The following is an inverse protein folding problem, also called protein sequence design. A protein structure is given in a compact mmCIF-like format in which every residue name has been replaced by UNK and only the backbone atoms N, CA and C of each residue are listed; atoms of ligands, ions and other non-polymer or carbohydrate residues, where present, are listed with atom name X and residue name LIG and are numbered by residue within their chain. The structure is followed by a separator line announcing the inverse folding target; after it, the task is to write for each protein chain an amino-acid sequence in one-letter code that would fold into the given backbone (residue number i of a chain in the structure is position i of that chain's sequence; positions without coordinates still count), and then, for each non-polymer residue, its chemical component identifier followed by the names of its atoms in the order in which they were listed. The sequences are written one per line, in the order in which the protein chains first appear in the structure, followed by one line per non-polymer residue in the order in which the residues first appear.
data_IF_578095591428
#
_entry.id   IF_578095591428
#
_cell.length_a   1.000
_cell.length_b   1.000
_cell.length_c   1.000
_cell.angle_alpha   90.00
_cell.angle_beta   90.00
_cell.angle_gamma   90.00
#
_symmetry.space_group_name_H-M   'P 1'
#
loop_
_entity.id
_entity.type
_entity.pdbx_description
1 polymer ?
#
# COMPACT_ATOMS: atom_id res chain seq x y z
N UNK A 1 0.82 7.05 4.02
CA UNK A 1 1.78 6.31 3.48
C UNK A 1 2.08 7.39 2.28
N UNK A 2 3.46 7.95 1.94
CA UNK A 2 3.92 9.05 1.18
C UNK A 2 4.49 8.68 0.02
N UNK A 3 4.13 9.05 -1.20
CA UNK A 3 4.72 8.28 -2.41
C UNK A 3 4.78 9.55 -3.10
N UNK A 4 6.44 9.55 -3.62
CA UNK A 4 6.98 10.08 -4.82
C UNK A 4 7.39 9.04 -5.95
N UNK A 5 7.15 9.77 -7.07
CA UNK A 5 7.45 8.80 -8.16
C UNK A 5 8.53 10.05 -9.07
N UNK A 6 10.02 9.54 -9.75
CA UNK A 6 10.40 10.14 -10.32
C UNK A 6 11.47 11.41 -9.76
N UNK A 7 11.00 13.06 -10.20
CA UNK A 7 11.37 13.79 -9.27
C UNK A 7 10.74 14.32 -8.34
N UNK A 8 9.52 13.44 -7.80
CA UNK A 8 8.51 13.41 -6.81
C UNK A 8 9.47 12.50 -5.64
N UNK A 9 9.91 12.02 -6.51
CA UNK A 9 10.54 10.94 -5.66
C UNK A 9 12.52 11.37 -4.38
N UNK A 10 12.53 12.53 -5.92
CA UNK A 10 14.18 13.19 -5.16
C UNK A 10 13.96 14.47 -4.45
N UNK A 11 12.26 14.51 -4.24
CA UNK A 11 11.56 15.47 -3.28
C UNK A 11 11.80 15.04 -2.09
N UNK A 12 11.13 13.66 -1.86
CA UNK A 12 10.40 12.85 -0.97
C UNK A 12 11.27 13.03 0.37
N UNK A 13 12.46 13.00 0.13
CA UNK A 13 14.06 13.31 0.69
C UNK A 13 13.81 14.05 2.03
N UNK A 14 13.17 15.16 1.26
CA UNK A 14 13.34 16.63 2.25
C UNK A 14 12.31 16.49 2.93
N UNK A 15 10.84 16.37 2.52
CA UNK A 15 9.47 16.28 3.02
C UNK A 15 9.90 15.27 3.87
N UNK A 16 10.09 14.19 3.85
CA UNK A 16 10.66 13.18 5.04
C UNK A 16 11.17 13.59 6.14
N UNK A 17 12.14 14.26 5.91
CA UNK A 17 12.79 14.75 6.82
C UNK A 17 12.49 15.96 7.71
N UNK A 18 11.63 16.96 7.06
CA UNK A 18 10.81 17.74 7.73
C UNK A 18 9.77 17.40 8.00
N UNK A 19 9.02 16.12 7.92
CA UNK A 19 8.38 15.43 8.65
C UNK A 19 8.49 14.86 9.94
N UNK A 20 9.62 14.18 9.96
CA UNK A 20 10.21 13.67 10.73
C UNK A 20 10.79 13.85 11.93
N UNK A 21 11.08 15.58 11.38
CA UNK A 21 11.55 16.85 13.10
C UNK A 21 10.92 17.82 13.10
N UNK A 22 9.59 18.06 12.69
CA UNK A 22 8.69 18.99 12.78
C UNK A 22 7.18 18.45 13.58
N UNK A 23 7.52 17.22 14.35
CA UNK A 23 6.73 17.06 15.41
C UNK A 23 5.04 15.90 14.73
N UNK A 24 4.92 16.75 13.70
CA UNK A 24 4.16 15.69 13.08
C UNK A 24 4.03 14.69 12.81
N UNK A 25 5.30 13.67 11.91
CA UNK A 25 5.16 12.53 11.64
C UNK A 25 4.34 11.20 10.99
N UNK A 26 3.73 12.60 10.11
CA UNK A 26 2.39 12.40 9.65
C UNK A 26 2.72 10.90 8.33
N UNK A 27 3.81 10.41 7.92
CA UNK A 27 4.31 9.60 7.23
C UNK A 27 4.34 8.44 8.61
N UNK A 28 3.58 7.23 7.77
CA UNK A 28 4.05 6.48 8.43
C UNK A 28 5.18 5.27 7.64
N UNK A 29 5.03 5.22 6.66
CA UNK A 29 6.01 4.88 5.39
C UNK A 29 6.20 6.06 4.56
N UNK A 30 7.47 6.39 3.97
CA UNK A 30 7.64 7.23 2.71
C UNK A 30 8.57 6.01 1.80
N UNK A 31 7.59 5.98 0.70
CA UNK A 31 7.79 5.49 -0.74
C UNK A 31 8.75 6.21 -1.82
N UNK A 32 9.73 6.21 -1.93
CA UNK A 32 10.13 6.86 -2.98
C UNK A 32 10.57 5.90 -4.38
N UNK A 33 9.42 5.91 -5.36
CA UNK A 33 9.83 5.03 -6.41
C UNK A 33 10.77 5.84 -7.75
N UNK A 34 11.63 5.31 -7.89
CA UNK A 34 12.67 5.47 -9.55
C UNK A 34 13.00 7.15 -9.20
N UNK A 35 13.55 7.61 -8.24
CA UNK A 35 14.66 8.66 -7.97
C UNK A 35 15.44 8.76 -6.69
N UNK A 36 16.35 8.95 -7.07
CA UNK A 36 18.02 8.79 -6.15
C UNK A 36 17.57 10.00 -4.98
N UNK A 37 18.22 9.86 -3.71
CA UNK A 37 18.63 11.61 -3.32
C UNK A 37 19.52 12.34 -4.37
N UNK A 38 18.71 13.22 -5.21
CA UNK A 38 19.32 13.86 -5.64
C UNK A 38 19.77 15.32 -5.12
N UNK A 39 21.31 14.68 -4.83
CA UNK A 39 22.30 15.67 -4.11
C UNK A 39 22.77 17.09 -4.15
N UNK A 40 22.12 17.46 -5.63
CA UNK A 40 22.08 18.86 -5.90
C UNK A 40 21.18 19.66 -5.87
N UNK A 41 20.00 19.34 -5.33
CA UNK A 41 18.52 19.60 -4.79
C UNK A 41 18.81 20.44 -3.08
N UNK A 42 18.52 21.81 -3.38
CA UNK A 42 18.93 22.24 -2.27
C UNK A 42 18.51 22.14 -0.84
N UNK A 43 17.23 21.25 -0.36
CA UNK A 43 16.44 21.03 0.22
C UNK A 43 16.98 19.61 0.71
N UNK A 44 17.61 18.70 -0.15
CA UNK A 44 17.76 17.39 0.03
C UNK A 44 19.31 17.77 0.90
N UNK A 45 20.51 18.94 0.14
CA UNK A 45 21.59 19.41 0.79
C UNK A 45 21.24 19.91 2.10
N UNK A 46 20.61 19.95 2.81
CA UNK A 46 20.24 20.38 4.22
C UNK A 46 20.19 19.74 4.98
N UNK A 47 19.72 18.33 4.76
CA UNK A 47 20.20 17.23 5.29
C UNK A 47 21.39 16.80 5.46
N UNK A 48 22.10 16.78 4.43
CA UNK A 48 23.47 16.06 4.47
C UNK A 48 24.54 17.42 5.21
N UNK A 49 23.71 19.30 5.08
CA UNK A 49 24.37 20.13 6.25
C UNK A 49 23.84 19.67 7.48
N UNK A 50 23.58 18.99 7.61
CA UNK A 50 22.91 18.66 9.34
C UNK A 50 22.17 19.67 9.81
N UNK A 51 21.10 20.65 8.82
CA UNK A 51 20.05 21.13 9.09
C UNK A 51 19.02 20.65 10.67
N UNK A 52 18.96 19.30 10.38
CA UNK A 52 17.84 18.14 10.75
C UNK A 52 18.68 17.45 11.79
N UNK A 53 19.55 18.05 12.18
CA UNK A 53 20.39 17.24 13.26
C UNK A 53 21.16 15.92 12.44
N UNK A 54 21.91 14.73 13.14
CA UNK A 54 22.68 13.43 13.00
C UNK A 54 21.97 12.14 12.22
N UNK A 55 20.84 12.28 12.72
CA UNK A 55 19.81 11.05 12.28
C UNK A 55 18.18 11.49 12.34
N UNK A 56 18.41 12.55 10.90
CA UNK A 56 17.22 13.31 10.51
C UNK A 56 16.14 12.01 9.95
N UNK A 57 16.05 11.02 10.04
CA UNK A 57 15.29 10.03 9.60
C UNK A 57 14.87 8.77 10.74
N UNK A 58 15.51 8.92 11.87
CA UNK A 58 15.33 7.99 12.77
C UNK A 58 14.59 7.89 13.27
N UNK A 59 13.80 6.78 13.21
CA UNK A 59 12.25 6.12 13.49
C UNK A 59 11.65 6.03 11.89
N UNK A 60 12.45 6.85 11.04
CA UNK A 60 11.17 6.80 9.50
C UNK A 60 11.33 5.38 9.08
N UNK A 61 10.21 4.84 8.56
CA UNK A 61 9.94 3.59 7.77
C UNK A 61 10.41 3.89 6.24
N UNK A 62 10.47 2.84 5.35
CA UNK A 62 10.88 3.74 3.72
C UNK A 62 10.60 2.30 3.23
N UNK A 63 10.20 2.63 1.87
CA UNK A 63 10.11 1.57 0.58
C UNK A 63 10.82 2.29 -0.21
N UNK A 64 11.35 1.69 -0.91
CA UNK A 64 11.57 2.04 -2.14
C UNK A 64 11.34 1.07 -3.45
N UNK A 65 11.29 1.74 -4.62
CA UNK A 65 11.50 1.11 -5.73
C UNK A 65 12.45 1.22 -6.72
N UNK A 66 13.26 0.60 -7.93
CA UNK A 66 13.79 0.73 -9.30
C UNK A 66 13.38 -0.36 -9.79
N UNK A 67 13.54 0.28 -11.60
CA UNK A 67 13.90 -0.69 -12.47
C UNK A 67 14.85 -0.75 -13.18
N UNK A 68 15.68 -2.37 -13.26
CA UNK A 68 16.68 -2.52 -13.71
C UNK A 68 17.14 -1.87 -15.69
N UNK A 69 15.71 -1.78 -16.34
CA UNK A 69 15.41 -0.59 -17.62
C UNK A 69 15.38 0.68 -17.44
N UNK A 70 15.10 1.51 -16.41
CA UNK A 70 15.12 2.51 -16.54
C UNK A 70 16.18 3.17 -17.46
N UNK A 71 15.92 4.50 -17.95
CA UNK A 71 17.26 5.21 -18.98
C UNK A 71 18.17 5.84 -18.61
N UNK A 72 17.65 6.25 -17.44
CA UNK A 72 18.51 7.05 -16.19
C UNK A 72 19.20 6.03 -15.07
N UNK A 73 19.86 5.33 -15.03
CA UNK A 73 20.02 4.67 -14.15
C UNK A 73 20.87 5.27 -12.90
N UNK A 74 21.60 6.01 -13.14
CA UNK A 74 22.44 6.65 -11.67
C UNK A 74 21.64 8.45 -11.72
N UNK A 75 20.27 8.03 -12.04
CA UNK A 75 19.18 9.07 -11.66
C UNK A 75 18.21 8.84 -10.76
N UNK A 76 17.61 7.83 -11.51
CA UNK A 76 16.60 7.41 -11.44
C UNK A 76 16.46 5.48 -10.92
N UNK A 77 17.21 4.68 -11.50
CA UNK A 77 17.55 3.46 -11.98
C UNK A 77 17.81 3.06 -10.45
N UNK A 78 18.09 1.83 -10.97
CA UNK A 78 18.96 0.70 -9.72
C UNK A 78 20.38 0.79 -8.58
N UNK A 79 21.11 1.64 -9.38
CA UNK A 79 22.31 2.44 -9.10
C UNK A 79 21.50 3.61 -8.11
N UNK A 80 21.30 4.53 -8.76
CA UNK A 80 20.92 5.51 -7.79
C UNK A 80 19.68 5.15 -6.14
N UNK A 81 18.99 4.51 -6.84
CA UNK A 81 18.12 3.91 -5.93
C UNK A 81 18.56 3.14 -4.49
N UNK A 82 19.87 2.10 -5.01
CA UNK A 82 20.73 1.80 -3.91
C UNK A 82 21.53 2.34 -3.54
N UNK A 83 21.84 3.61 -3.85
CA UNK A 83 22.99 4.77 -3.00
C UNK A 83 22.26 5.19 -2.32
N UNK A 84 20.59 5.72 -2.76
CA UNK A 84 19.35 6.54 -1.66
C UNK A 84 19.03 5.83 -0.53
N UNK A 85 19.35 4.34 -0.75
CA UNK A 85 18.80 3.60 0.27
C UNK A 85 19.73 3.39 1.40
N UNK A 86 21.23 3.12 1.34
CA UNK A 86 22.22 3.46 2.17
C UNK A 86 22.28 4.70 2.42
N UNK A 87 22.28 5.97 2.01
CA UNK A 87 22.26 7.80 2.48
C UNK A 87 20.88 7.21 3.52
N UNK A 88 19.91 6.72 3.21
CA UNK A 88 18.41 7.38 4.12
C UNK A 88 18.67 6.30 5.69
N UNK A 89 19.47 5.36 5.19
CA UNK A 89 19.83 4.44 6.46
C UNK A 89 20.98 4.51 7.34
N UNK A 90 22.05 5.34 6.33
CA UNK A 90 23.02 5.95 7.77
C UNK A 90 22.57 7.09 8.26
N UNK A 91 21.56 7.81 7.84
CA UNK A 91 20.60 8.82 8.99
C UNK A 91 19.52 8.30 9.52
N UNK A 92 19.82 7.00 9.58
CA UNK A 92 18.23 6.46 10.49
C UNK A 92 17.18 6.09 10.23
N UNK A 93 17.04 6.32 8.58
CA UNK A 93 15.87 5.37 8.64
C UNK A 93 15.61 3.77 8.58
N UNK A 94 14.33 3.05 8.34
CA UNK A 94 14.47 1.19 7.69
C UNK A 94 13.95 1.39 6.71
N UNK A 95 14.78 1.05 5.77
CA UNK A 95 14.02 0.39 4.92
C UNK A 95 13.56 -0.82 4.50
N UNK A 96 12.09 -0.28 4.74
CA UNK A 96 11.10 -2.29 5.40
C UNK A 96 11.11 -2.97 3.92
N UNK A 97 11.45 -2.27 2.78
CA UNK A 97 11.17 -2.69 1.14
C UNK A 97 12.05 -2.29 0.44
N UNK A 98 12.39 -3.20 -0.55
CA UNK A 98 13.80 -2.69 -1.79
C UNK A 98 13.06 -3.02 -2.74
N UNK A 99 12.46 -2.68 -4.22
CA UNK A 99 12.22 -3.27 -5.29
C UNK A 99 13.00 -3.56 -5.98
N UNK A 100 13.79 -4.28 -6.15
CA UNK A 100 14.79 -4.50 -7.44
C UNK A 100 14.27 -5.06 -8.33
N UNK A 101 13.86 -4.41 -9.87
CA UNK A 101 12.67 -4.51 -10.57
C UNK A 101 13.38 -5.34 -11.68
N UNK A 102 14.30 -6.35 -12.31
CA UNK A 102 14.92 -6.63 -12.93
C UNK A 102 14.28 -5.69 -14.80
N UNK A 103 13.09 -6.16 -14.69
CA UNK A 103 12.47 -5.96 -15.96
C UNK A 103 11.42 -4.40 -16.07
N UNK A 104 11.58 -3.81 -15.01
CA UNK A 104 11.20 -2.55 -14.48
C UNK A 104 11.86 -1.19 -15.15
N UNK A 105 11.28 -0.37 -15.62
CA UNK A 105 11.26 1.04 -16.08
C UNK A 105 11.70 1.85 -15.28
N UNK A 106 11.49 3.19 -15.73
CA UNK A 106 11.13 4.28 -14.75
C UNK A 106 10.14 4.03 -14.18
N UNK A 107 8.39 3.87 -14.69
CA UNK A 107 7.21 3.65 -13.94
C UNK A 107 6.62 2.51 -13.79
N UNK A 108 7.85 1.41 -13.83
CA UNK A 108 7.13 0.16 -13.63
C UNK A 108 6.73 -0.14 -12.06
N UNK A 109 6.86 0.42 -11.52
CA UNK A 109 6.11 0.27 -9.90
C UNK A 109 4.86 0.11 -9.94
N UNK A 110 4.07 1.39 -10.84
CA UNK A 110 2.46 1.24 -10.79
C UNK A 110 2.17 0.47 -11.74
N UNK A 111 3.11 -0.11 -12.98
CA UNK A 111 2.56 -0.92 -13.80
C UNK A 111 2.52 -2.25 -13.59
N UNK A 112 2.68 -2.60 -12.69
CA UNK A 112 3.29 -3.97 -11.73
C UNK A 112 2.22 -3.85 -10.56
N UNK A 113 0.99 -4.78 -10.74
CA UNK A 113 -0.10 -5.06 -9.43
C UNK A 113 1.25 -5.84 -7.56
N UNK A 114 1.61 -6.33 -8.54
CA UNK A 114 2.53 -7.07 -7.28
C UNK A 114 4.26 -6.46 -6.43
N UNK A 115 4.20 -5.18 -7.38
CA UNK A 115 5.01 -3.91 -6.56
C UNK A 115 4.18 -3.44 -5.73
N UNK A 116 3.06 -2.75 -6.24
CA UNK A 116 1.67 -2.45 -5.52
C UNK A 116 1.73 -3.15 -4.08
N UNK A 117 1.37 -4.56 -4.35
CA UNK A 117 0.89 -5.17 -3.08
C UNK A 117 1.96 -5.04 -2.38
N UNK A 118 2.56 -5.49 -2.90
CA UNK A 118 4.16 -5.53 -1.67
C UNK A 118 4.48 -4.34 -1.22
N UNK A 119 4.14 -3.11 -1.56
CA UNK A 119 4.29 -1.85 -0.84
C UNK A 119 3.07 -2.12 0.04
N UNK A 120 1.87 -1.88 -0.18
CA UNK A 120 0.94 -2.11 0.40
C UNK A 120 0.71 -3.23 1.76
N UNK A 121 1.51 -4.31 1.56
CA UNK A 121 1.46 -5.21 2.62
C UNK A 121 2.71 -4.72 3.55
N UNK A 122 3.94 -4.30 3.11
CA UNK A 122 5.03 -3.41 3.89
C UNK A 122 4.21 -1.99 4.86
N UNK A 123 3.35 -1.69 4.49
CA UNK A 123 2.75 -0.18 5.18
C UNK A 123 1.46 -1.07 6.17
N UNK A 124 1.03 -2.10 5.90
CA UNK A 124 -0.08 -2.56 7.10
C UNK A 124 0.45 -3.00 7.95
N UNK A 125 1.51 -3.39 8.53
CA UNK A 125 2.10 -3.51 9.92
C UNK A 125 2.49 -2.44 10.50
N UNK A 126 2.96 -1.60 9.59
CA UNK A 126 3.10 -0.13 10.40
C UNK A 126 1.83 0.89 10.46
N UNK A 127 0.88 0.69 10.17
CA UNK A 127 -0.52 1.25 10.53
C UNK A 127 -0.83 0.42 11.86
N UNK A 128 -0.78 -0.97 11.89
CA UNK A 128 -1.03 -1.84 12.94
C UNK A 128 -0.49 -0.99 14.22
N UNK A 129 0.50 -0.66 13.99
CA UNK A 129 1.50 -0.29 15.06
C UNK A 129 0.87 1.03 15.65
N UNK A 130 0.48 1.72 14.93
CA UNK A 130 0.02 3.19 15.18
C UNK A 130 -1.53 2.98 15.48
N UNK A 131 -1.93 1.51 16.16
CA UNK A 131 -3.05 1.66 16.22
C UNK A 131 -5.04 1.26 15.57
N UNK A 132 -4.15 2.00 14.06
CA UNK A 132 -4.84 1.81 13.25
C UNK A 132 -5.72 0.29 12.78
N UNK A 133 -6.84 0.04 12.53
CA UNK A 133 -7.34 -1.45 12.49
C UNK A 133 -7.09 -1.79 11.57
N UNK A 134 -6.78 -3.33 11.73
CA UNK A 134 -6.59 -4.34 10.76
C UNK A 134 -7.15 -4.98 10.13
N UNK A 135 -8.17 -5.22 9.32
CA UNK A 135 -9.00 -5.86 8.69
C UNK A 135 -9.31 -6.95 8.50
N UNK A 136 -9.68 -8.50 8.59
CA UNK A 136 -10.32 -9.28 7.93
C UNK A 136 -11.59 -9.59 7.34
N UNK A 137 -11.98 -9.62 6.12
CA UNK A 137 -12.65 -9.67 5.07
C UNK A 137 -13.58 -10.95 4.86
N UNK A 138 -14.18 -12.00 5.57
CA UNK A 138 -14.75 -12.68 5.47
C UNK A 138 -15.75 -13.25 4.89
N UNK A 139 -16.46 -14.04 4.03
CA UNK A 139 -17.49 -14.39 3.01
C UNK A 139 -18.06 -15.73 3.84
N UNK A 140 -18.96 -16.02 3.78
CA UNK A 140 -19.56 -17.27 4.58
C UNK A 140 -19.56 -18.37 3.23
N UNK A 141 -19.26 -17.75 2.11
CA UNK A 141 -19.39 -18.35 0.78
C UNK A 141 -18.23 -18.20 -0.24
N UNK A 142 -17.70 -18.36 -0.29
CA UNK A 142 -16.91 -18.03 -1.74
C UNK A 142 -17.07 -18.50 -2.91
N UNK A 143 -18.22 -19.25 -3.41
CA UNK A 143 -18.85 -19.64 -4.55
C UNK A 143 -20.26 -19.93 -4.34
N UNK A 144 -21.08 -19.25 -4.97
CA UNK A 144 -22.49 -19.30 -4.77
C UNK A 144 -23.24 -19.60 -6.21
N UNK A 145 -24.68 -20.28 -5.99
CA UNK A 145 -25.32 -19.73 -7.05
C UNK A 145 -25.86 -18.25 -7.54
N UNK A 146 -26.15 -18.35 -8.51
CA UNK A 146 -26.33 -16.69 -9.31
C UNK A 146 -27.57 -16.07 -8.36
N UNK A 147 -27.32 -14.62 -8.00
CA UNK A 147 -28.34 -14.52 -7.17
C UNK A 147 -28.41 -14.70 -5.51
N UNK A 148 -28.17 -15.91 -5.43
CA UNK A 148 -28.11 -16.38 -3.91
C UNK A 148 -27.52 -15.84 -2.81
N UNK A 149 -27.72 -15.97 -1.57
CA UNK A 149 -26.72 -15.19 -0.33
C UNK A 149 -25.72 -15.33 0.02
N UNK A 150 -24.60 -14.39 0.14
CA UNK A 150 -23.67 -15.00 1.34
C UNK A 150 -23.60 -13.64 2.22
N UNK A 151 -23.00 -14.28 3.49
CA UNK A 151 -22.87 -13.20 4.47
C UNK A 151 -21.55 -12.46 4.18
N UNK A 152 -21.05 -11.20 4.22
CA UNK A 152 -19.91 -10.97 4.56
C UNK A 152 -19.69 -10.29 6.04
N UNK A 153 -18.72 -10.53 6.26
CA UNK A 153 -18.08 -10.35 7.97
C UNK A 153 -16.59 -9.43 7.76
N UNK A 154 -16.74 -8.03 8.31
CA UNK A 154 -15.24 -7.72 8.99
C UNK A 154 -14.88 -7.67 9.96
N UNK A 155 -13.63 -8.11 10.19
CA UNK A 155 -13.29 -8.41 11.32
C UNK A 155 -12.57 -7.59 11.92
N UNK A 156 -11.71 -6.66 12.72
CA UNK A 156 -10.52 -5.46 12.57
C UNK A 156 -10.06 -5.68 14.25
N UNK A 157 -8.65 -5.84 13.93
CA UNK A 157 -7.76 -5.57 15.19
C UNK A 157 -6.49 -4.43 15.19
N UNK A 158 -6.82 -2.95 15.76
CA UNK A 158 -8.01 -2.38 16.66
C UNK A 158 -8.96 -2.63 16.71
N UNK A 159 -10.01 -2.15 17.12
CA UNK A 159 -11.46 -2.43 16.98
C UNK A 159 -11.82 -0.86 16.11
N UNK A 160 -12.50 -1.30 15.05
CA UNK A 160 -13.08 -0.21 14.16
C UNK A 160 -14.13 -0.14 14.99
N UNK A 161 -14.43 1.44 14.06
CA UNK A 161 -15.85 2.20 15.00
C UNK A 161 -16.91 2.47 13.58
N UNK A 162 -15.83 2.47 13.09
CA UNK A 162 -16.43 2.34 11.28
C UNK A 162 -15.97 1.55 10.15
N UNK A 163 -16.62 1.80 9.10
CA UNK A 163 -16.33 0.94 7.91
C UNK A 163 -16.55 1.65 6.65
N UNK A 164 -15.17 1.53 5.89
CA UNK A 164 -15.49 1.91 4.16
C UNK A 164 -15.46 0.98 3.13
N UNK A 165 -16.93 0.28 3.08
CA UNK A 165 -17.71 -1.16 2.30
C UNK A 165 -17.65 -0.42 1.02
N UNK A 166 -16.81 -1.46 -0.43
CA UNK A 166 -17.05 -1.62 -1.72
C UNK A 166 -17.70 -2.77 -1.75
N UNK A 167 -18.06 -2.23 -2.93
CA UNK A 167 -19.08 -2.90 -3.85
C UNK A 167 -20.83 -3.46 -3.00
N UNK A 168 -21.06 -3.01 -1.65
CA UNK A 168 -21.95 -3.69 -0.84
C UNK A 168 -23.09 -2.93 -0.44
N UNK A 169 -23.03 -1.55 -0.45
CA UNK A 169 -23.85 -0.59 -0.24
C UNK A 169 -24.48 -0.81 1.05
N UNK A 170 -23.55 -1.41 2.08
CA UNK A 170 -23.65 -1.36 4.04
C UNK A 170 -23.30 -0.21 4.49
N UNK A 171 -23.88 -0.08 5.45
CA UNK A 171 -24.13 0.99 6.25
C UNK A 171 -22.72 1.60 6.70
N UNK A 172 -22.05 2.41 6.65
CA UNK A 172 -20.24 2.83 7.37
C UNK A 172 -20.33 2.15 9.10
N UNK A 173 -21.49 1.90 9.91
CA UNK A 173 -21.43 1.31 11.14
C UNK A 173 -22.16 -0.38 11.12
N UNK A 174 -22.19 -0.53 9.45
CA UNK A 174 -22.53 -2.37 9.32
C UNK A 174 -21.05 -3.30 9.41
N UNK A 175 -20.52 -3.96 10.78
CA UNK A 175 -19.68 -5.07 10.36
C UNK A 175 -20.21 -5.65 9.82
N UNK A 176 -21.32 -6.60 9.52
CA UNK A 176 -21.13 -7.42 8.49
C UNK A 176 -23.04 -7.11 7.89
N UNK A 177 -23.15 -8.02 6.62
CA UNK A 177 -24.28 -8.28 5.72
C UNK A 177 -24.23 -8.98 4.64
N UNK A 178 -25.24 -9.34 4.20
CA UNK A 178 -25.78 -9.86 3.42
C UNK A 178 -25.43 -9.25 1.41
N UNK A 179 -25.12 -10.16 0.89
CA UNK A 179 -24.72 -9.84 -0.25
C UNK A 179 -25.40 -11.06 -1.33
N UNK A 180 -25.89 -10.76 -2.85
CA UNK A 180 -26.70 -11.02 -3.57
C UNK A 180 -25.99 -11.37 -4.68
N UNK A 181 -25.00 -11.47 -5.18
CA UNK A 181 -24.37 -10.91 -6.52
C UNK A 181 -24.58 -11.32 -7.58
N UNK A 182 -24.79 -11.31 -9.04
CA UNK A 182 -25.36 -12.04 -10.41
C UNK A 182 -24.23 -12.40 -10.99
N UNK A 183 -22.84 -11.70 -10.68
CA UNK A 183 -21.80 -11.87 -11.26
C UNK A 183 -20.79 -12.55 -10.68
N UNK A 184 -19.75 -12.82 -10.69
CA UNK A 184 -18.34 -12.44 -9.69
C UNK A 184 -17.80 -11.76 -9.29
N UNK A 185 -18.05 -11.35 -8.06
CA UNK A 185 -18.07 -9.92 -7.50
C UNK A 185 -16.59 -9.92 -6.65
N UNK A 186 -15.51 -9.11 -6.43
CA UNK A 186 -14.76 -8.53 -5.51
C UNK A 186 -14.86 -7.63 -4.37
N UNK A 187 -15.53 -7.78 -3.14
CA UNK A 187 -15.89 -7.18 -2.40
C UNK A 187 -14.76 -6.80 -1.94
N UNK A 188 -14.65 -5.17 -0.93
CA UNK A 188 -13.79 -5.27 -0.03
C UNK A 188 -14.27 -4.20 1.01
N UNK A 189 -13.40 -3.44 1.95
CA UNK A 189 -13.85 -3.34 3.56
C UNK A 189 -12.55 -2.46 3.62
N UNK A 190 -12.25 -1.46 4.28
CA UNK A 190 -11.12 -0.33 5.23
C UNK A 190 -11.99 -0.38 6.43
N UNK A 191 -11.74 -0.62 7.23
CA UNK A 191 -11.91 -0.26 9.06
C UNK A 191 -11.51 1.08 9.43
N UNK A 192 -11.90 1.73 10.00
CA UNK A 192 -11.92 3.28 10.78
C UNK A 192 -11.77 3.12 12.11
N UNK A 193 -10.81 3.68 13.03
CA UNK A 193 -11.16 4.16 13.81
C UNK A 193 -10.59 5.92 14.47
N UNK A 194 -10.46 6.47 15.59
CA UNK A 194 -9.72 7.77 15.75
C UNK A 194 -8.38 7.83 15.23
N UNK A 195 -7.60 6.51 15.53
CA UNK A 195 -6.13 6.54 14.19
C UNK A 195 -6.06 6.66 12.82
N UNK A 196 -6.86 6.38 12.27
CA UNK A 196 -7.48 6.55 11.49
C UNK A 196 -7.83 5.67 10.42
N UNK A 197 -7.76 5.11 9.09
CA UNK A 197 -8.23 3.68 8.04
C UNK A 197 -7.08 3.31 8.16
N UNK A 198 -7.53 1.75 7.83
CA UNK A 198 -7.08 0.62 7.98
C UNK A 198 -6.29 0.53 6.54
N UNK A 199 -5.45 -0.39 5.91
CA UNK A 199 -5.61 -1.43 4.96
C UNK A 199 -6.96 -1.73 4.18
N UNK A 200 -7.34 -1.54 2.74
CA UNK A 200 -8.39 -2.37 2.27
C UNK A 200 -8.14 -4.00 2.08
N UNK A 201 -9.14 -4.95 3.01
CA UNK A 201 -9.31 -6.16 2.87
C UNK A 201 -10.49 -7.08 1.69
N UNK A 202 -10.06 -7.76 1.18
CA UNK A 202 -11.08 -7.88 -0.12
C UNK A 202 -11.48 -9.42 0.33
N UNK A 203 -12.46 -9.69 -0.80
CA UNK A 203 -13.11 -11.12 -0.47
C UNK A 203 -13.92 -11.50 -1.43
N UNK A 204 -13.11 -12.61 -2.57
CA UNK A 204 -13.97 -12.29 -3.68
C UNK A 204 -15.23 -13.65 -3.65
N UNK A 205 -16.35 -13.59 -4.04
CA UNK A 205 -17.30 -14.50 -4.38
C UNK A 205 -17.47 -14.58 -5.96
N UNK A 206 -17.31 -16.16 -6.12
CA UNK A 206 -17.90 -16.68 -7.48
C UNK A 206 -19.01 -17.10 -7.51
N UNK A 207 -19.42 -16.33 -8.69
CA UNK A 207 -20.96 -17.20 -8.71
C UNK A 207 -20.66 -17.88 -10.48
N UNK A 208 -21.41 -19.03 -9.48
CA UNK A 208 -21.62 -20.16 -10.51
C UNK A 208 -22.76 -19.79 -11.31
N UNK A 209 -22.36 -20.25 -13.12
CA UNK A 209 -23.22 -20.42 -13.71
C UNK A 209 -24.67 -21.44 -13.33
N UNK A 210 -25.74 -21.28 -13.78
CA UNK A 210 -26.45 -22.30 -13.49
C UNK A 210 -26.32 -23.14 -14.70
N UNK A 211 -26.40 -24.53 -14.47
CA UNK A 211 -26.35 -25.66 -15.42
C UNK A 211 -27.56 -25.24 -16.23
N UNK A 212 -26.89 -25.66 -17.30
CA UNK A 212 -28.36 -25.65 -18.53
C UNK A 212 -28.77 -26.81 -18.21
N UNK A 213 -29.97 -27.12 -17.89
CA UNK A 213 -30.88 -28.32 -18.04
C UNK A 213 -30.79 -28.80 -19.15
N UNK A 214 -30.55 -28.49 -20.10
CA UNK A 214 -30.66 -28.94 -21.53
C UNK A 214 -29.36 -29.62 -21.81
N UNK A 215 -28.62 -29.72 -21.34
CA UNK A 215 -27.40 -30.38 -21.20
C UNK A 215 -27.33 -32.06 -20.47
N UNK A 216 -28.39 -32.02 -19.54
CA UNK A 216 -28.41 -33.42 -19.17
C UNK A 216 -29.10 -34.23 -19.46
N UNK A 217 -30.14 -34.20 -20.69
CA UNK A 217 -30.56 -35.23 -21.28
C UNK A 217 -30.16 -35.72 -22.51
N UNK A 218 -28.72 -35.97 -22.63
CA UNK A 218 -28.25 -36.45 -23.83
C UNK A 218 -27.29 -37.81 -23.57
N UNK A 219 -27.27 -38.46 -22.08
CA UNK A 219 -26.48 -39.11 -22.07
C UNK A 219 -27.76 -40.77 -22.23
#
# INVERSE_FOLDING_TARGET
LFTGFSRGAAVSYALTALDANRGGRYFGLTLSNAGGAASGYPPNREIAAGTYGSKPFNGVKWAMYCGELDPDPTINGCPAMSEAKAWVEQYGATVVLFIDDPKGTHGGFMLNAGNVDSAVAAFAPILAARGVPVCTLTASATSIKRGTSAMLTAQCNPAATSYAWGETGFSQTAQSGAVSPIRSTRYSVAGRNAAGYGVTSSATITVKAAMNPLLLLLE
#
